data_IF_675082516850
#
_entry.id   IF_675082516850
#
_cell.length_a   1.000
_cell.length_b   1.000
_cell.length_c   1.000
_cell.angle_alpha   90.00
_cell.angle_beta   90.00
_cell.angle_gamma   90.00
#
_symmetry.space_group_name_H-M   'P 1'
#
loop_
_entity.id
_entity.type
_entity.pdbx_description
1 polymer ?
#
# COMPACT_ATOMS: atom_id res chain seq x y z
N UNK A 1 7.35 -2.02 2.99
CA UNK A 1 7.61 -0.76 3.98
C UNK A 1 9.21 -0.55 4.46
N UNK A 2 9.53 1.01 3.75
CA UNK A 2 11.12 1.34 4.29
C UNK A 2 10.80 2.53 4.46
N UNK A 3 12.57 3.44 5.04
CA UNK A 3 12.56 5.21 4.95
C UNK A 3 12.62 5.44 3.47
N UNK A 4 12.40 6.87 3.37
CA UNK A 4 12.41 7.43 2.44
C UNK A 4 14.20 7.01 1.49
N UNK A 5 14.30 7.18 -0.09
CA UNK A 5 15.38 7.00 -0.18
C UNK A 5 16.85 7.56 -0.42
N UNK A 6 17.67 7.45 0.14
CA UNK A 6 19.10 7.89 0.77
C UNK A 6 19.08 7.91 2.08
N UNK A 7 17.94 7.78 2.96
CA UNK A 7 18.08 7.30 4.42
C UNK A 7 18.23 6.16 4.70
N UNK A 8 18.91 5.89 6.11
CA UNK A 8 18.73 4.34 7.29
C UNK A 8 17.47 3.85 6.85
N UNK A 9 18.27 2.10 6.54
CA UNK A 9 16.69 1.33 6.25
C UNK A 9 16.61 0.89 7.66
N UNK A 10 16.44 1.46 8.23
CA UNK A 10 15.87 1.35 9.78
C UNK A 10 14.78 2.11 10.43
N UNK A 11 13.64 1.65 10.48
CA UNK A 11 11.84 1.86 10.51
C UNK A 11 11.86 2.49 11.90
N UNK A 12 12.53 1.95 12.80
CA UNK A 12 12.11 2.12 14.43
C UNK A 12 12.90 2.90 14.67
N UNK A 13 12.83 3.62 15.94
CA UNK A 13 13.61 4.09 16.85
C UNK A 13 14.07 3.16 18.30
N UNK A 14 14.88 3.73 19.41
CA UNK A 14 15.87 3.22 19.94
C UNK A 14 14.51 2.38 20.78
N UNK A 15 13.39 3.33 20.76
CA UNK A 15 12.06 2.76 21.63
C UNK A 15 10.96 1.76 20.78
N UNK A 16 11.70 1.16 19.53
CA UNK A 16 10.99 0.56 18.89
C UNK A 16 9.33 1.25 18.67
N UNK A 17 9.40 2.66 18.14
CA UNK A 17 8.53 3.18 17.57
C UNK A 17 8.82 3.63 16.23
N UNK A 18 7.61 3.30 15.75
CA UNK A 18 8.12 3.19 13.77
C UNK A 18 8.07 4.91 13.85
N UNK A 19 8.90 5.31 13.19
CA UNK A 19 9.70 6.72 12.30
C UNK A 19 8.07 7.29 11.81
N UNK A 20 7.75 8.38 11.73
CA UNK A 20 6.87 9.19 11.27
C UNK A 20 7.31 9.30 9.77
N UNK A 21 8.60 9.50 8.79
CA UNK A 21 8.42 9.32 8.06
C UNK A 21 9.05 7.82 6.81
N UNK A 22 8.14 6.92 7.57
CA UNK A 22 8.46 5.17 7.26
C UNK A 22 7.29 5.61 6.28
N UNK A 23 7.86 5.12 5.30
CA UNK A 23 6.94 4.47 3.61
C UNK A 23 6.08 3.22 3.74
N UNK A 24 5.03 3.20 3.91
CA UNK A 24 4.41 1.87 3.47
C UNK A 24 4.64 1.05 2.17
N UNK A 25 4.61 0.09 2.02
CA UNK A 25 5.00 -0.88 0.80
C UNK A 25 4.15 -0.27 -0.53
N UNK A 26 2.65 0.46 -0.18
CA UNK A 26 1.75 0.82 -1.39
C UNK A 26 2.53 2.12 -1.40
N UNK A 27 2.77 3.32 -0.73
CA UNK A 27 3.15 3.93 -1.18
C UNK A 27 4.87 3.99 -1.69
N UNK A 28 5.79 3.38 -1.29
CA UNK A 28 6.69 2.91 -1.98
C UNK A 28 6.50 2.11 -3.17
N UNK A 29 5.72 1.71 -3.58
CA UNK A 29 5.64 1.06 -5.32
C UNK A 29 5.00 2.15 -5.73
N UNK A 30 3.98 3.06 -5.03
CA UNK A 30 3.40 4.41 -6.54
C UNK A 30 4.57 5.20 -6.67
N UNK A 31 5.31 5.24 -5.48
CA UNK A 31 5.99 6.62 -5.90
C UNK A 31 7.55 5.96 -6.60
N UNK A 32 7.71 4.60 -6.55
CA UNK A 32 8.87 3.79 -7.90
C UNK A 32 8.16 3.65 -9.25
N UNK A 33 7.21 3.92 -9.18
CA UNK A 33 6.68 3.84 -10.84
C UNK A 33 6.53 5.83 -10.90
N UNK A 34 6.03 6.29 -10.23
CA UNK A 34 6.14 7.59 -10.42
C UNK A 34 7.48 8.62 -11.03
N UNK A 35 8.83 7.36 -10.63
CA UNK A 35 10.19 8.04 -10.58
C UNK A 35 10.47 7.22 -11.57
N UNK A 36 9.67 6.35 -12.92
CA UNK A 36 10.03 5.70 -13.84
C UNK A 36 9.18 6.50 -14.98
N UNK A 37 9.80 5.43 -16.22
CA UNK A 37 8.45 6.12 -17.88
C UNK A 37 7.72 4.59 -17.69
N UNK A 38 6.93 4.29 -16.43
CA UNK A 38 5.84 3.31 -16.44
C UNK A 38 4.62 4.36 -16.16
N UNK A 39 3.70 3.61 -16.03
CA UNK A 39 2.54 4.39 -15.65
C UNK A 39 1.89 3.06 -15.09
N UNK A 40 1.17 3.31 -13.87
CA UNK A 40 0.08 2.81 -12.97
C UNK A 40 -1.33 2.71 -13.42
N UNK A 41 -1.74 3.27 -14.14
CA UNK A 41 -2.84 3.48 -15.00
C UNK A 41 -3.66 1.94 -15.68
N UNK A 42 -4.65 1.72 -14.74
CA UNK A 42 -5.51 0.53 -15.02
C UNK A 42 -4.16 -0.98 -14.33
N UNK A 43 -3.53 -0.61 -13.67
CA UNK A 43 -3.04 -1.63 -12.46
C UNK A 43 -3.33 -2.82 -11.64
N UNK A 44 -2.92 -3.54 -11.40
CA UNK A 44 -3.35 -4.27 -10.13
C UNK A 44 -2.05 -4.18 -8.93
N UNK A 45 -2.54 -3.98 -8.06
CA UNK A 45 -1.45 -3.70 -6.82
C UNK A 45 -2.00 -5.28 -5.89
N UNK A 46 -0.66 -5.54 -5.57
CA UNK A 46 -0.27 -6.29 -4.93
C UNK A 46 0.36 -6.54 -3.45
N UNK A 47 -0.53 -6.33 -2.44
CA UNK A 47 0.44 -6.33 -1.25
C UNK A 47 -0.37 -7.33 -0.20
N UNK A 48 0.83 -7.64 0.74
CA UNK A 48 0.58 -8.39 2.23
C UNK A 48 -0.13 -8.23 2.58
N UNK A 49 -0.63 -6.99 3.41
CA UNK A 49 -1.85 -6.24 4.26
C UNK A 49 -2.73 -5.40 3.88
N UNK A 50 -3.77 -5.45 4.28
CA UNK A 50 -4.85 -4.52 3.31
C UNK A 50 -3.93 -3.00 3.46
N UNK A 51 -4.17 -2.20 2.86
CA UNK A 51 -4.16 -0.91 2.88
C UNK A 51 -4.93 -0.01 4.03
N UNK A 52 -4.16 1.24 4.64
CA UNK A 52 -4.59 1.91 4.63
C UNK A 52 -5.34 3.28 4.39
N UNK A 53 -6.21 4.31 5.14
CA UNK A 53 -6.28 5.06 4.61
C UNK A 53 -5.96 6.06 3.66
N UNK A 54 -4.27 6.31 4.02
CA UNK A 54 -3.79 7.05 3.50
C UNK A 54 -3.08 5.83 1.85
N UNK A 55 -2.89 5.09 2.36
CA UNK A 55 -2.61 4.68 0.95
C UNK A 55 -3.67 4.06 0.19
N UNK A 56 -4.78 4.00 0.60
CA UNK A 56 -5.60 3.76 -0.44
C UNK A 56 -6.31 5.30 -1.07
N UNK A 57 -5.88 6.20 -0.29
CA UNK A 57 -6.07 7.48 -1.72
C UNK A 57 -4.70 7.80 -2.56
N UNK A 58 -4.08 7.18 -2.18
CA UNK A 58 -2.93 7.53 -2.88
C UNK A 58 -3.21 6.08 -4.38
N UNK A 59 -3.27 4.85 -3.87
CA UNK A 59 -3.89 4.07 -5.01
C UNK A 59 -4.62 4.83 -5.84
N UNK A 60 -6.09 5.23 -5.16
CA UNK A 60 -7.28 5.94 -6.19
C UNK A 60 -6.46 6.74 -7.41
N UNK A 61 -5.57 7.89 -6.38
CA UNK A 61 -5.40 9.03 -7.47
C UNK A 61 -4.46 8.27 -8.41
N UNK A 62 -3.34 7.50 -8.28
CA UNK A 62 -2.70 6.72 -9.20
C UNK A 62 -3.26 6.15 -10.23
N UNK A 63 -4.58 5.52 -10.42
CA UNK A 63 -4.97 5.04 -11.35
C UNK A 63 -5.17 3.42 -11.73
N UNK A 64 -4.68 3.09 -10.16
CA UNK A 64 -4.76 1.31 -10.05
C UNK A 64 -6.30 1.03 -9.58
N UNK A 65 -6.66 -0.01 -10.70
CA UNK A 65 -7.97 0.14 -10.86
C UNK A 65 -8.34 -1.33 -9.64
N UNK A 66 -7.09 -2.56 -9.84
CA UNK A 66 -7.55 -3.83 -8.79
C UNK A 66 -6.61 -3.81 -7.23
N UNK A 67 -6.86 -4.11 -6.35
CA UNK A 67 -5.97 -4.43 -4.90
C UNK A 67 -6.01 -5.90 -4.23
N UNK A 68 -5.31 -6.93 -4.64
CA UNK A 68 -5.38 -7.68 -3.96
C UNK A 68 -4.56 -7.55 -3.18
N UNK A 69 -5.10 -8.57 -1.41
CA UNK A 69 -4.45 -8.74 -0.50
C UNK A 69 -4.56 -9.69 0.59
N UNK A 70 -3.46 -10.22 1.39
CA UNK A 70 -3.58 -11.65 2.36
C UNK A 70 -3.70 -10.86 3.47
N UNK A 71 -3.59 -10.32 4.26
CA UNK A 71 -3.94 -9.84 5.30
C UNK A 71 -4.75 -8.73 5.88
N UNK A 72 -6.10 -9.50 6.57
CA UNK A 72 -7.18 -8.18 6.96
C UNK A 72 -6.63 -7.83 7.97
N UNK A 73 -6.16 -6.05 8.03
CA UNK A 73 -5.79 -5.96 9.37
C UNK A 73 -7.08 -5.14 10.05
N UNK A 74 -6.68 -4.55 11.06
CA UNK A 74 -8.08 -4.54 12.03
C UNK A 74 -9.00 -3.45 11.54
N UNK A 75 -8.81 -2.31 10.72
CA UNK A 75 -9.39 -1.25 10.14
C UNK A 75 -9.41 -1.57 9.18
N UNK A 76 -11.06 -1.32 8.49
CA UNK A 76 -11.23 -1.38 7.06
C UNK A 76 -12.05 -0.40 6.66
N UNK A 77 -11.44 1.07 7.05
CA UNK A 77 -11.90 1.80 6.30
C UNK A 77 -11.00 2.20 5.32
N UNK A 78 -9.68 1.47 4.73
CA UNK A 78 -9.15 2.01 3.78
C UNK A 78 -9.51 0.65 2.50
N UNK A 79 -9.81 -0.02 3.03
CA UNK A 79 -10.80 -0.82 1.86
C UNK A 79 -11.94 -0.30 1.44
N UNK A 80 -12.71 0.23 2.40
CA UNK A 80 -14.21 0.44 1.95
C UNK A 80 -14.04 2.05 1.28
N UNK A 81 -12.63 2.86 1.34
CA UNK A 81 -12.55 3.69 0.62
C UNK A 81 -12.38 3.49 -0.69
N UNK A 82 -11.61 2.49 -0.85
CA UNK A 82 -11.39 1.86 -2.34
C UNK A 82 -12.58 1.46 -3.22
N UNK A 83 -13.63 0.78 -2.32
CA UNK A 83 -15.20 -0.14 -2.79
C UNK A 83 -15.85 1.35 -3.44
N UNK A 84 -16.01 2.33 -2.28
CA UNK A 84 -16.44 3.53 -2.43
C UNK A 84 -15.64 4.29 -3.98
N UNK A 85 -14.43 3.98 -4.26
CA UNK A 85 -13.69 4.68 -5.76
C UNK A 85 -14.30 3.43 -6.87
N UNK A 86 -14.79 2.66 -6.92
CA UNK A 86 -14.77 1.37 -7.67
C UNK A 86 -13.57 0.58 -8.18
N UNK A 87 -12.51 0.34 -6.91
CA UNK A 87 -12.00 -0.43 -6.89
C UNK A 87 -11.94 -1.77 -6.79
N UNK A 88 -11.58 -2.59 -7.78
CA UNK A 88 -11.67 -4.17 -7.68
C UNK A 88 -11.05 -4.48 -6.38
N UNK A 89 -11.14 -5.29 -5.52
CA UNK A 89 -10.79 -5.94 -4.02
C UNK A 89 -10.76 -7.07 -3.95
N UNK A 90 -9.76 -7.67 -3.88
CA UNK A 90 -9.59 -9.17 -3.96
C UNK A 90 -8.91 -9.60 -2.29
N UNK A 91 -9.13 -10.24 -1.57
CA UNK A 91 -8.90 -10.79 -0.21
C UNK A 91 -8.11 -12.36 -1.27
N UNK A 92 -6.69 -12.85 -0.87
CA UNK A 92 -6.59 -14.19 -0.95
C UNK A 92 -5.69 -14.85 0.60
N UNK A 93 -6.58 -15.89 1.23
CA UNK A 93 -6.16 -16.61 2.01
C UNK A 93 -4.94 -17.64 1.85
N UNK A 94 -3.65 -16.89 2.08
CA UNK A 94 -2.85 -17.36 1.93
C UNK A 94 -1.76 -19.15 3.05
N UNK A 95 -3.29 -19.08 3.51
CA UNK A 95 -2.81 -20.95 4.21
C UNK A 95 -4.05 -21.89 3.67
N UNK A 96 -4.49 -21.58 2.87
CA UNK A 96 -5.18 -22.32 2.21
C UNK A 96 -4.36 -23.13 0.65
N UNK A 97 -3.39 -24.09 1.08
CA UNK A 97 -3.55 -24.93 0.03
C UNK A 97 -4.01 -26.01 -0.25
#
# INVERSE_FOLDING_TARGET
NGTPSGFENVCEDEDNVTKPYVLHAEANAITKVARSNNSSEGATMYVTSSPCIECSKLIIQSGITRVVYANSYRLSDGIELLKRADIEIVYVDLEKE
#
